data_IF_687278944962
#
_entry.id   IF_687278944962
#
_cell.length_a   1.000
_cell.length_b   1.000
_cell.length_c   1.000
_cell.angle_alpha   90.00
_cell.angle_beta   90.00
_cell.angle_gamma   90.00
#
_symmetry.space_group_name_H-M   'P 1'
#
loop_
_entity.id
_entity.type
_entity.pdbx_description
1 polymer ?
#
# COMPACT_ATOMS: atom_id res chain seq x y z
N UNK A 1 -25.65 9.23 25.58
CA UNK A 1 -26.19 8.51 23.97
C UNK A 1 -25.53 8.32 23.59
N UNK A 2 -24.90 6.78 23.24
CA UNK A 2 -24.50 6.44 22.03
C UNK A 2 -24.74 6.83 20.94
N UNK A 3 -24.21 7.92 20.10
CA UNK A 3 -24.46 8.22 19.02
C UNK A 3 -24.79 7.01 18.17
N UNK A 4 -25.58 7.20 17.07
CA UNK A 4 -25.02 5.77 15.91
C UNK A 4 -23.91 6.38 14.89
N UNK A 5 -22.71 5.49 14.76
CA UNK A 5 -22.15 5.56 13.41
C UNK A 5 -22.03 6.49 12.21
N UNK A 6 -23.47 6.45 12.00
CA UNK A 6 -24.16 7.58 11.12
C UNK A 6 -23.72 8.86 11.12
N UNK A 7 -24.59 9.38 12.67
CA UNK A 7 -24.55 10.30 13.18
C UNK A 7 -23.62 11.08 13.23
N UNK A 8 -22.20 10.04 13.49
CA UNK A 8 -20.70 10.61 13.52
C UNK A 8 -20.52 11.42 12.59
N UNK A 9 -20.74 10.30 11.09
CA UNK A 9 -20.64 10.69 9.70
C UNK A 9 -21.03 11.84 9.21
N UNK A 10 -22.38 12.10 9.90
CA UNK A 10 -23.09 13.40 9.26
C UNK A 10 -22.66 15.06 9.57
N UNK A 11 -22.03 14.83 11.47
CA UNK A 11 -21.58 15.96 11.85
C UNK A 11 -19.53 16.02 11.58
N UNK A 12 -19.31 15.08 11.07
CA UNK A 12 -17.85 15.20 10.70
C UNK A 12 -17.21 15.18 9.83
N UNK A 13 -18.00 14.56 8.68
CA UNK A 13 -17.49 13.91 7.17
C UNK A 13 -17.28 15.57 6.61
N UNK A 14 -15.90 16.02 6.67
CA UNK A 14 -15.26 17.05 5.46
C UNK A 14 -14.84 16.43 3.98
N UNK A 15 -16.52 16.53 3.44
CA UNK A 15 -16.08 15.72 1.76
C UNK A 15 -14.95 16.68 0.93
N UNK A 16 -13.83 16.09 0.55
CA UNK A 16 -13.20 16.99 0.27
C UNK A 16 -12.56 16.37 -1.16
N UNK A 17 -13.20 17.01 -2.10
CA UNK A 17 -14.08 16.55 -3.71
C UNK A 17 -12.52 16.86 -4.47
N UNK A 18 -11.72 17.72 -3.99
CA UNK A 18 -10.77 18.17 -4.48
C UNK A 18 -9.52 16.83 -4.83
N UNK A 19 -9.51 16.93 -3.33
CA UNK A 19 -8.27 15.73 -3.09
C UNK A 19 -8.58 13.97 -3.79
N UNK A 20 -10.03 13.66 -3.45
CA UNK A 20 -10.26 12.40 -3.92
C UNK A 20 -10.21 12.30 -5.62
N UNK A 21 -10.41 13.71 -6.20
CA UNK A 21 -10.54 13.36 -7.61
C UNK A 21 -8.99 13.71 -7.62
N UNK A 22 -7.76 14.15 -7.26
CA UNK A 22 -6.35 14.14 -7.74
C UNK A 22 -5.71 12.39 -7.10
N UNK A 23 -7.00 12.03 -6.37
CA UNK A 23 -6.22 10.48 -5.42
C UNK A 23 -6.56 9.79 -6.31
N UNK A 24 -7.76 10.09 -7.25
CA UNK A 24 -7.84 8.79 -8.31
C UNK A 24 -7.04 9.26 -9.80
N UNK A 25 -6.78 10.62 -10.14
CA UNK A 25 -6.45 10.64 -11.57
C UNK A 25 -4.36 10.40 -11.71
N UNK A 26 -3.92 10.28 -10.29
CA UNK A 26 -3.03 10.34 -10.33
C UNK A 26 -2.32 9.05 -10.44
N UNK A 27 -2.80 8.20 -9.70
CA UNK A 27 -2.77 6.99 -9.72
C UNK A 27 -2.89 6.29 -11.06
N UNK A 28 -3.98 6.80 -11.57
CA UNK A 28 -4.44 6.09 -13.45
C UNK A 28 -3.69 6.36 -14.21
N UNK A 29 -2.91 7.70 -14.05
CA UNK A 29 -2.08 8.51 -14.83
C UNK A 29 -0.32 7.59 -14.69
N UNK A 30 -0.07 6.95 -13.63
CA UNK A 30 1.27 6.58 -13.13
C UNK A 30 1.01 5.08 -14.17
N UNK A 31 -0.40 4.63 -13.65
CA UNK A 31 -0.64 2.64 -14.51
C UNK A 31 -0.10 3.01 -15.91
N UNK A 32 -0.73 4.05 -16.49
CA UNK A 32 -0.56 3.83 -17.64
C UNK A 32 0.91 3.96 -18.59
N UNK A 33 1.89 4.82 -17.41
CA UNK A 33 3.09 4.89 -17.53
C UNK A 33 3.94 3.34 -17.25
N UNK A 34 3.19 3.15 -16.52
CA UNK A 34 4.32 1.58 -15.74
C UNK A 34 3.51 0.68 -16.94
N UNK A 35 2.53 0.10 -17.63
CA UNK A 35 2.11 -0.41 -18.64
C UNK A 35 3.36 -0.90 -19.90
N UNK A 36 4.04 0.06 -20.61
CA UNK A 36 4.80 0.07 -21.44
C UNK A 36 6.13 -0.77 -20.50
N UNK A 37 6.66 -0.23 -19.61
CA UNK A 37 7.59 -0.45 -18.76
C UNK A 37 7.96 -1.92 -18.40
N UNK A 38 6.71 -1.93 -17.84
CA UNK A 38 6.19 -3.84 -17.52
C UNK A 38 6.49 -4.44 -18.83
N UNK A 39 5.85 -4.21 -19.89
CA UNK A 39 5.91 -5.05 -21.42
C UNK A 39 7.94 -5.15 -21.61
N UNK A 40 8.52 -4.27 -21.28
CA UNK A 40 10.16 -3.68 -21.85
C UNK A 40 10.50 -4.72 -20.59
N UNK A 41 10.52 -4.98 -19.40
CA UNK A 41 10.90 -5.46 -18.18
C UNK A 41 10.44 -6.83 -18.51
N UNK A 42 9.41 -7.35 -18.79
CA UNK A 42 9.11 -8.72 -19.22
C UNK A 42 10.17 -9.38 -20.42
N UNK A 43 10.10 -9.14 -21.14
CA UNK A 43 10.73 -8.84 -22.49
C UNK A 43 12.16 -9.48 -21.88
N UNK A 44 12.63 -8.51 -21.08
CA UNK A 44 14.12 -8.57 -20.79
C UNK A 44 14.97 -9.81 -19.09
N UNK A 45 13.41 -10.55 -19.14
CA UNK A 45 13.12 -11.11 -18.04
C UNK A 45 14.76 -12.33 -17.45
N UNK A 46 15.44 -12.15 -18.60
CA UNK A 46 17.06 -13.21 -18.20
C UNK A 46 17.67 -12.94 -17.05
N UNK A 47 17.76 -11.83 -17.09
CA UNK A 47 18.45 -10.84 -16.26
C UNK A 47 18.14 -10.92 -14.74
N UNK A 48 18.50 -11.22 -14.18
CA UNK A 48 18.07 -11.05 -12.35
C UNK A 48 17.51 -9.28 -12.21
N UNK A 49 18.10 -8.73 -13.03
CA UNK A 49 18.33 -7.21 -12.57
C UNK A 49 16.56 -6.83 -13.17
N UNK A 50 16.34 -7.08 -14.43
CA UNK A 50 14.69 -7.02 -14.84
C UNK A 50 13.56 -7.86 -14.22
N UNK A 51 13.90 -9.19 -13.46
CA UNK A 51 13.11 -9.48 -13.04
C UNK A 51 12.79 -8.94 -11.57
N UNK A 52 13.49 -8.33 -10.94
CA UNK A 52 13.42 -7.66 -9.37
C UNK A 52 12.61 -6.31 -9.56
N UNK A 53 13.31 -5.62 -11.13
CA UNK A 53 12.35 -4.42 -11.59
C UNK A 53 10.48 -4.86 -11.70
N UNK A 54 11.00 -6.01 -12.67
CA UNK A 54 9.42 -6.59 -12.61
C UNK A 54 8.40 -6.60 -11.39
N UNK A 55 9.11 -7.38 -10.55
CA UNK A 55 8.41 -7.45 -9.41
C UNK A 55 8.33 -6.36 -8.70
N UNK A 56 9.12 -5.41 -8.20
CA UNK A 56 9.03 -3.85 -7.79
C UNK A 56 8.14 -3.55 -8.43
N UNK A 57 8.05 -3.12 -9.93
CA UNK A 57 6.74 -2.34 -11.03
C UNK A 57 5.21 -3.04 -10.35
N UNK A 58 5.34 -4.25 -10.09
CA UNK A 58 3.88 -4.92 -9.94
C UNK A 58 3.70 -4.83 -8.69
N UNK A 59 4.48 -4.47 -7.64
CA UNK A 59 4.45 -4.30 -6.05
C UNK A 59 3.96 -2.25 -6.01
N UNK A 60 4.30 -1.84 -6.73
CA UNK A 60 3.82 -0.18 -6.84
C UNK A 60 2.77 -0.28 -7.43
N UNK A 61 2.69 -0.95 -8.35
CA UNK A 61 1.22 -1.25 -9.05
C UNK A 61 -0.17 -1.22 -8.10
N UNK A 62 0.19 -2.17 -7.26
CA UNK A 62 -0.83 -2.73 -6.16
C UNK A 62 -1.17 -1.52 -5.39
N UNK A 63 0.11 -1.03 -4.82
CA UNK A 63 0.38 0.25 -3.71
C UNK A 63 -0.90 1.33 -4.36
N UNK A 64 -0.42 1.54 -5.18
CA UNK A 64 -0.92 2.68 -6.33
C UNK A 64 -2.50 2.50 -5.97
N UNK A 65 -2.89 1.66 -6.67
CA UNK A 65 -4.71 0.85 -6.28
C UNK A 65 -5.20 0.55 -5.18
N UNK A 66 -4.17 0.76 -4.09
CA UNK A 66 -4.86 0.74 -2.55
C UNK A 66 -4.40 1.66 -2.13
N UNK A 67 -3.96 2.79 -2.05
CA UNK A 67 -3.48 3.71 -1.68
C UNK A 67 -4.02 5.28 -2.21
N UNK A 68 -4.37 4.61 -3.75
CA UNK A 68 -4.64 5.85 -4.68
C UNK A 68 -6.42 6.07 -4.98
N UNK A 69 -6.91 4.57 -5.85
CA UNK A 69 -8.05 4.49 -6.35
C UNK A 69 -9.06 4.25 -4.90
N UNK A 70 -8.61 3.70 -3.62
CA UNK A 70 -9.63 3.22 -3.00
C UNK A 70 -9.27 4.20 -1.89
N UNK A 71 -8.36 4.67 -1.83
CA UNK A 71 -9.00 5.64 -0.80
C UNK A 71 -9.34 6.92 -1.44
N UNK A 72 -9.30 7.15 -2.73
CA UNK A 72 -10.14 8.10 -3.54
C UNK A 72 -11.48 7.92 -3.82
N UNK A 73 -11.83 6.32 -3.76
CA UNK A 73 -13.40 5.89 -3.21
C UNK A 73 -13.62 6.41 -2.15
N UNK A 74 -13.21 5.99 -1.20
CA UNK A 74 -13.39 6.17 0.47
C UNK A 74 -13.76 7.67 0.58
N UNK A 75 -12.44 8.77 0.22
CA UNK A 75 -12.67 10.30 0.17
C UNK A 75 -14.13 10.66 -0.95
N UNK A 76 -14.72 10.17 -1.55
CA UNK A 76 -15.43 10.42 -2.65
C UNK A 76 -17.17 10.42 -2.17
N UNK A 77 -16.75 8.96 -1.87
CA UNK A 77 -18.54 8.63 -1.08
C UNK A 77 -18.31 9.70 0.71
N UNK A 78 -17.37 9.67 1.23
CA UNK A 78 -17.05 10.85 2.56
C UNK A 78 -17.69 8.89 3.36
N UNK A 79 -16.86 7.94 3.13
CA UNK A 79 -17.35 6.76 3.86
C UNK A 79 -16.71 7.07 5.04
N UNK A 80 -16.95 7.08 6.23
CA UNK A 80 -16.35 6.83 7.48
C UNK A 80 -15.81 5.62 7.88
N UNK A 81 -14.85 5.74 8.47
CA UNK A 81 -14.52 4.67 9.10
C UNK A 81 -15.52 3.37 9.82
N UNK A 82 -16.58 3.55 10.00
CA UNK A 82 -18.09 3.33 10.66
C UNK A 82 -19.08 2.10 9.31
N UNK A 83 -18.35 2.66 7.87
CA UNK A 83 -19.22 1.98 6.75
C UNK A 83 -19.52 0.45 6.64
N UNK A 84 -17.82 0.30 6.74
CA UNK A 84 -17.50 -1.46 6.12
C UNK A 84 -15.92 -1.53 6.68
N UNK A 85 -15.88 -2.02 8.38
CA UNK A 85 -14.07 -1.88 9.18
C UNK A 85 -13.70 -2.88 7.99
N UNK A 86 -14.71 -3.97 7.04
CA UNK A 86 -13.80 -5.16 6.42
C UNK A 86 -13.08 -4.99 5.18
N UNK A 87 -13.57 -3.81 4.90
CA UNK A 87 -12.93 -2.87 3.27
C UNK A 87 -12.04 -2.45 3.77
N UNK A 88 -11.88 -1.35 4.68
CA UNK A 88 -10.93 -0.42 5.20
C UNK A 88 -9.64 -1.36 5.74
N UNK A 89 -10.13 -2.29 6.72
CA UNK A 89 -8.96 -3.32 7.18
C UNK A 89 -8.30 -3.97 5.68
N UNK A 90 -8.95 -4.55 5.03
CA UNK A 90 -8.63 -5.16 4.37
C UNK A 90 -7.51 -4.54 3.35
N UNK A 91 -8.06 -3.22 2.93
CA UNK A 91 -7.61 -2.13 1.99
C UNK A 91 -6.10 -1.41 2.93
N UNK A 92 -6.42 -1.36 3.91
CA UNK A 92 -4.85 -1.00 4.72
C UNK A 92 -4.15 -2.18 5.16
N UNK A 93 -4.26 -3.44 5.46
CA UNK A 93 -3.49 -4.33 5.43
C UNK A 93 -2.53 -4.56 3.82
N UNK A 94 -3.23 -4.28 3.23
CA UNK A 94 -2.78 -4.76 1.32
C UNK A 94 -1.88 -3.09 1.06
N UNK A 95 -2.22 -2.30 1.48
CA UNK A 95 -1.27 -0.91 1.11
C UNK A 95 0.28 -1.45 2.05
N UNK A 96 -0.13 -1.84 3.42
CA UNK A 96 0.89 -2.18 3.98
C UNK A 96 1.72 -3.19 3.61
N UNK A 97 1.41 -3.80 3.34
CA UNK A 97 2.16 -5.42 2.48
C UNK A 97 2.74 -4.80 1.04
N UNK A 98 2.32 -4.38 0.02
CA UNK A 98 2.74 -3.79 -0.91
C UNK A 98 4.19 -2.34 -0.61
N UNK A 99 3.40 -1.74 -0.03
CA UNK A 99 4.67 -0.91 0.70
C UNK A 99 6.19 -1.46 1.25
N UNK A 100 5.59 -2.79 2.20
CA UNK A 100 6.93 -3.11 2.69
C UNK A 100 7.49 -4.18 0.95
N UNK A 101 6.77 -4.59 0.46
CA UNK A 101 7.48 -5.51 -0.65
C UNK A 101 8.20 -4.56 -1.28
N UNK A 102 7.68 -3.44 -1.79
CA UNK A 102 8.57 -1.85 -2.60
C UNK A 102 9.61 -2.25 -2.28
N UNK A 103 9.77 -1.69 -0.85
CA UNK A 103 11.16 -1.01 0.13
C UNK A 103 12.35 -2.04 0.12
N UNK A 104 11.33 -3.52 0.11
CA UNK A 104 12.38 -4.69 0.02
C UNK A 104 13.19 -4.88 -1.02
N UNK A 105 12.37 -4.88 -2.18
CA UNK A 105 12.59 -5.05 -3.79
C UNK A 105 13.66 -4.12 -4.40
N UNK A 106 13.12 -2.93 -3.57
CA UNK A 106 14.14 -1.48 -3.65
C UNK A 106 15.80 -2.03 -3.48
N UNK A 107 15.52 -2.55 -1.86
CA UNK A 107 17.05 -2.42 -1.36
C UNK A 107 17.62 -3.45 -1.95
N UNK A 108 17.19 -4.99 -2.46
CA UNK A 108 17.34 -6.19 -3.23
C UNK A 108 18.21 -5.62 -4.62
N UNK A 109 17.16 -4.64 -5.15
CA UNK A 109 17.74 -3.93 -6.27
C UNK A 109 19.33 -3.53 -6.68
N UNK A 110 19.42 -2.76 -5.18
CA UNK A 110 20.72 -2.11 -5.05
C UNK A 110 22.07 -3.14 -4.84
N UNK A 111 21.25 -3.95 -3.54
CA UNK A 111 22.50 -4.99 -3.49
C UNK A 111 22.52 -5.72 -4.83
N UNK A 112 21.94 -5.91 -6.28
CA UNK A 112 21.97 -6.74 -7.40
C UNK A 112 23.15 -5.86 -7.95
N UNK A 113 22.76 -4.59 -8.17
CA UNK A 113 23.95 -3.03 -8.58
C UNK A 113 25.02 -3.58 -8.19
N UNK A 114 25.62 -3.89 -6.88
CA UNK A 114 26.61 -3.45 -5.94
C UNK A 114 27.49 -5.07 -6.14
N UNK A 115 26.70 -6.11 -6.27
CA UNK A 115 27.32 -7.36 -6.77
C UNK A 115 27.58 -7.42 -8.03
N UNK A 116 26.65 -7.13 -9.22
CA UNK A 116 27.53 -7.53 -10.48
C UNK A 116 28.47 -6.05 -10.46
N UNK A 117 28.67 -4.62 -10.19
CA UNK A 117 29.75 -3.92 -10.05
C UNK A 117 30.94 -4.51 -9.78
N UNK A 118 30.99 -5.63 -8.49
CA UNK A 118 32.25 -6.34 -8.12
C UNK A 118 32.36 -7.51 -8.87
N UNK A 119 31.57 -7.69 -9.44
CA UNK A 119 32.30 -9.16 -10.23
C UNK A 119 31.60 -10.30 -9.66
N UNK A 120 31.28 -10.23 -8.73
CA UNK A 120 30.13 -11.18 -7.62
C UNK A 120 29.29 -11.44 -8.33
N UNK A 121 28.20 -11.49 -9.39
CA UNK A 121 27.42 -11.80 -10.65
C UNK A 121 26.92 -13.13 -10.05
N UNK A 122 27.88 -14.32 -9.86
CA UNK A 122 27.56 -15.23 -9.87
C UNK A 122 26.47 -15.60 -8.57
N UNK A 123 26.79 -15.30 -7.46
CA UNK A 123 25.87 -15.18 -6.37
C UNK A 123 24.23 -15.16 -6.59
N UNK A 124 24.51 -14.19 -7.23
CA UNK A 124 22.77 -14.02 -7.42
C UNK A 124 21.98 -14.45 -9.10
N UNK A 125 22.55 -15.20 -9.55
CA UNK A 125 21.87 -15.67 -10.69
C UNK A 125 21.15 -16.83 -10.50
N UNK A 126 19.73 -16.55 -11.35
CA UNK A 126 19.04 -18.62 -11.40
C UNK A 126 18.32 -17.98 -10.20
N UNK A 127 18.06 -19.36 -9.27
CA UNK A 127 16.89 -20.28 -8.71
C UNK A 127 17.14 -18.80 -7.28
N UNK A 128 18.12 -18.64 -6.63
CA UNK A 128 18.55 -17.65 -5.75
C UNK A 128 18.03 -16.64 -5.79
N UNK A 129 18.33 -15.65 -6.59
CA UNK A 129 16.98 -14.67 -6.88
C UNK A 129 15.67 -14.70 -6.44
N UNK A 130 15.46 -15.59 -7.37
CA UNK A 130 13.62 -16.40 -6.78
C UNK A 130 13.24 -16.51 -5.81
N UNK A 131 13.97 -17.10 -4.77
CA UNK A 131 14.26 -17.61 -3.64
C UNK A 131 14.03 -16.23 -3.04
N UNK A 132 15.16 -15.24 -3.04
CA UNK A 132 14.96 -13.99 -2.45
C UNK A 132 14.23 -13.08 -2.57
N UNK A 133 13.34 -13.60 -3.72
CA UNK A 133 12.24 -12.26 -4.11
C UNK A 133 10.75 -13.17 -3.63
N UNK A 134 11.00 -14.52 -3.25
CA UNK A 134 9.93 -15.49 -2.55
C UNK A 134 10.02 -14.88 -1.08
N UNK A 135 11.10 -14.97 -0.47
CA UNK A 135 11.42 -14.50 1.07
C UNK A 135 10.74 -12.76 1.37
N UNK A 136 10.86 -11.91 0.29
CA UNK A 136 10.68 -10.90 0.63
C UNK A 136 8.81 -10.62 0.54
N UNK A 137 8.43 -11.82 -0.05
CA UNK A 137 6.89 -11.84 -0.22
C UNK A 137 6.54 -12.39 0.70
N UNK A 138 7.10 -13.35 1.17
CA UNK A 138 6.36 -14.03 2.64
C UNK A 138 6.92 -12.73 4.09
N UNK A 139 8.48 -12.10 3.84
CA UNK A 139 8.03 -11.43 5.33
C UNK A 139 7.33 -10.38 5.00
N UNK A 140 6.66 -9.65 3.59
CA UNK A 140 5.82 -8.60 3.81
C UNK A 140 4.40 -9.14 3.72
N UNK A 141 4.17 -10.19 3.61
CA UNK A 141 2.84 -10.80 3.92
C UNK A 141 2.59 -10.78 5.51
N UNK A 142 3.94 -11.52 5.90
CA UNK A 142 3.64 -11.77 7.48
C UNK A 142 3.39 -10.82 7.95
N UNK A 143 4.65 -9.48 7.61
CA UNK A 143 4.45 -8.11 8.15
C UNK A 143 3.10 -7.28 8.30
N UNK A 144 2.39 -7.73 7.03
CA UNK A 144 0.89 -7.19 6.86
C UNK A 144 -0.18 -8.01 7.66
N UNK A 145 -0.21 -9.01 8.15
CA UNK A 145 -0.85 -9.80 9.32
C UNK A 145 -0.82 -9.76 9.95
N UNK A 146 0.50 -9.58 11.03
CA UNK A 146 0.92 -8.94 12.04
C UNK A 146 1.00 -7.59 12.77
N UNK A 147 0.68 -6.71 11.85
CA UNK A 147 0.92 -5.16 11.95
C UNK A 147 -0.37 -5.09 12.21
N UNK A 148 -0.33 -3.95 13.23
CA UNK A 148 -2.04 -3.41 13.27
C UNK A 148 -2.26 -2.55 11.78
N UNK A 149 -3.45 -3.09 11.41
CA UNK A 149 -3.95 -2.30 10.44
C UNK A 149 -4.14 -1.10 10.21
N UNK A 150 -3.63 -0.10 9.41
CA UNK A 150 -3.71 1.05 9.56
C UNK A 150 -4.69 1.68 8.80
N UNK A 151 -5.42 2.39 9.59
CA UNK A 151 -6.78 3.25 9.80
C UNK A 151 -6.96 4.32 8.78
N UNK A 152 -7.48 4.41 7.60
CA UNK A 152 -7.57 5.63 7.02
C UNK A 152 -8.45 6.51 8.18
N UNK A 153 -8.05 7.55 8.46
CA UNK A 153 -8.97 8.62 9.10
C UNK A 153 -9.37 10.19 8.42
N UNK A 154 -10.57 10.23 8.02
CA UNK A 154 -11.13 11.00 7.50
C UNK A 154 -11.02 12.52 7.67
N UNK A 155 -10.67 12.73 8.98
CA UNK A 155 -10.44 14.23 9.69
C UNK A 155 -9.04 14.45 9.91
N UNK A 156 -8.29 13.69 9.47
CA UNK A 156 -7.08 14.34 8.94
C UNK A 156 -5.97 13.89 7.86
N UNK A 157 -7.00 13.51 6.76
CA UNK A 157 -6.40 13.40 5.53
C UNK A 157 -5.44 12.47 5.48
N UNK A 158 -4.83 11.85 6.59
CA UNK A 158 -3.79 11.04 6.74
C UNK A 158 -4.13 9.75 7.19
N UNK A 159 -3.38 8.34 6.67
CA UNK A 159 -3.28 7.31 6.92
C UNK A 159 -2.27 6.78 8.28
N UNK A 160 -3.47 7.20 9.29
CA UNK A 160 -2.82 7.16 11.07
C UNK A 160 -3.41 5.76 11.42
N UNK A 161 -1.80 5.35 12.46
CA UNK A 161 -1.63 4.51 13.24
C UNK A 161 -2.82 4.00 14.71
N UNK A 162 -3.58 5.57 14.82
CA UNK A 162 -4.79 5.87 15.42
C UNK A 162 -5.56 6.45 14.78
N UNK A 163 -6.54 5.78 14.20
CA UNK A 163 -8.02 6.53 13.73
C UNK A 163 -9.03 7.46 14.64
N UNK A 164 -8.01 7.62 16.11
CA UNK A 164 -8.44 8.74 17.08
C UNK A 164 -8.72 10.27 16.57
N UNK A 165 -9.79 11.12 16.77
CA UNK A 165 -10.10 12.03 16.40
C UNK A 165 -9.32 12.59 18.14
N UNK A 166 -8.36 13.82 18.03
CA UNK A 166 -7.80 14.21 19.18
C UNK A 166 -9.30 14.82 20.21
N UNK A 167 -9.39 13.88 20.88
CA UNK A 167 -10.52 14.41 22.30
C UNK A 167 -10.70 12.90 22.40
N UNK A 168 -10.74 12.01 22.08
CA UNK A 168 -11.72 10.66 22.30
C UNK A 168 -10.77 9.76 22.19
N UNK A 169 -10.81 9.18 23.45
CA UNK A 169 -10.09 7.89 24.13
C UNK A 169 -10.63 6.31 24.37
N UNK A 170 -10.21 5.31 24.67
CA UNK A 170 -11.02 4.37 24.22
C UNK A 170 -11.45 4.29 25.25
N UNK A 171 -11.70 4.57 26.62
CA UNK A 171 -12.29 4.37 27.82
C UNK A 171 -13.87 4.22 27.47
N UNK A 172 -14.13 5.50 26.74
CA UNK A 172 -15.52 6.11 26.35
C UNK A 172 -16.61 4.73 25.91
N UNK A 173 -15.77 4.48 24.91
CA UNK A 173 -16.75 3.00 24.09
C UNK A 173 -17.05 1.88 25.27
N UNK A 174 -16.26 1.43 26.27
CA UNK A 174 -16.39 0.79 27.11
C UNK A 174 -17.21 0.44 28.31
N UNK A 175 -18.13 1.86 28.36
CA UNK A 175 -19.04 2.37 29.96
C UNK A 175 -20.07 2.44 29.08
N UNK A 176 -20.60 1.59 28.36
CA UNK A 176 -21.78 1.86 27.82
C UNK A 176 -22.83 0.74 27.65
#
# INVERSE_FOLDING_TARGET
SALTPQEWTEIHGKRNFFLGAWSMIFPTVCHILYLPSLRVFYRERRSTCFKIMLFLAMADMGALITTGTAFGYVSFNGMHFCSNVLLVGINGCAAFCFWYSSTCACALLVINRICELTDRGIWFQGWRSSLCLLAILVYSYTNGLFSRPVLANSVHETIALDPFIPGHSPAEVRSG
#
